data_IF_627151683428
#
_entry.id   IF_627151683428
#
_cell.length_a   1.000
_cell.length_b   1.000
_cell.length_c   1.000
_cell.angle_alpha   90.00
_cell.angle_beta   90.00
_cell.angle_gamma   90.00
#
_symmetry.space_group_name_H-M   'P 1'
#
loop_
_entity.id
_entity.type
_entity.pdbx_description
1 polymer ?
#
# COMPACT_ATOMS: atom_id res chain seq x y z
N UNK A 1 9.78 12.31 -0.39
CA UNK A 1 8.47 13.03 0.46
C UNK A 1 7.17 13.28 -0.18
N UNK A 2 7.52 13.96 -0.94
CA UNK A 2 5.81 14.31 -1.63
C UNK A 2 5.42 13.49 -2.40
N UNK A 3 6.21 11.76 -2.93
CA UNK A 3 5.22 11.16 -3.57
C UNK A 3 4.37 9.85 -2.49
N UNK A 4 5.38 9.49 -1.23
CA UNK A 4 5.14 8.93 -0.35
C UNK A 4 3.70 9.29 -0.19
N UNK A 5 3.74 10.75 0.82
CA UNK A 5 2.67 11.57 1.06
C UNK A 5 1.42 11.24 -0.05
N UNK A 6 1.32 11.62 -0.93
CA UNK A 6 0.48 11.80 -2.00
C UNK A 6 0.19 9.96 -2.55
N UNK A 7 0.47 9.15 -2.43
CA UNK A 7 0.10 7.99 -2.78
C UNK A 7 -0.76 7.71 -1.17
N UNK A 8 -0.40 7.82 -0.25
CA UNK A 8 -1.32 7.33 1.02
C UNK A 8 -2.49 8.46 0.62
N UNK A 9 -2.33 9.81 0.41
CA UNK A 9 -3.89 10.19 0.11
C UNK A 9 -4.35 10.08 0.00
N UNK A 10 -4.10 9.19 -1.89
CA UNK A 10 -4.92 8.90 -2.56
C UNK A 10 -5.54 7.04 -2.08
N UNK A 11 -5.03 6.47 -1.91
CA UNK A 11 -5.35 5.27 -1.09
C UNK A 11 -6.50 5.88 0.34
N UNK A 12 -6.50 6.79 0.98
CA UNK A 12 -7.47 6.93 2.11
C UNK A 12 -8.52 7.48 1.02
N UNK A 13 -8.17 8.45 0.00
CA UNK A 13 -9.91 8.70 -0.51
C UNK A 13 -10.17 7.41 -1.32
N UNK A 14 -9.49 6.68 -2.32
CA UNK A 14 -10.02 5.49 -2.67
C UNK A 14 -10.83 4.32 -1.49
N UNK A 15 -10.50 4.76 -0.19
CA UNK A 15 -10.86 4.21 0.61
C UNK A 15 -12.37 4.55 1.32
N UNK A 16 -12.12 6.04 1.25
CA UNK A 16 -13.66 6.78 1.24
C UNK A 16 -14.60 6.69 0.05
N UNK A 17 -14.48 6.46 -0.96
CA UNK A 17 -14.95 6.72 -2.41
C UNK A 17 -14.45 8.12 -3.13
N UNK A 18 -14.50 8.30 -4.34
CA UNK A 18 -13.72 9.42 -5.08
C UNK A 18 -15.01 10.02 -5.74
N UNK A 19 -15.33 11.14 -5.89
CA UNK A 19 -16.64 11.67 -6.27
C UNK A 19 -16.24 11.55 -7.74
N UNK A 20 -17.17 10.74 -8.70
CA UNK A 20 -16.80 10.67 -10.17
C UNK A 20 -18.18 9.84 -10.52
N UNK A 21 -18.47 10.00 -11.64
CA UNK A 21 -19.59 9.45 -12.55
C UNK A 21 -19.71 9.08 -14.05
N UNK A 22 -19.98 7.79 -13.93
CA UNK A 22 -19.98 7.51 -15.96
C UNK A 22 -20.99 7.85 -16.33
N UNK A 23 -21.27 8.15 -17.41
CA UNK A 23 -22.38 8.62 -18.86
C UNK A 23 -22.71 7.11 -19.54
N UNK A 24 -23.95 7.22 -19.94
CA UNK A 24 -24.28 5.81 -20.76
C UNK A 24 -22.82 5.24 -21.49
N UNK A 25 -22.17 6.12 -21.78
CA UNK A 25 -21.17 5.62 -23.17
C UNK A 25 -20.07 5.37 -22.28
N UNK A 26 -19.94 5.22 -20.98
CA UNK A 26 -18.55 5.20 -20.00
C UNK A 26 -17.74 5.90 -19.98
N UNK A 27 -18.19 7.20 -20.40
CA UNK A 27 -17.08 8.75 -20.14
C UNK A 27 -17.13 8.98 -18.99
N UNK A 28 -16.10 9.02 -17.79
CA UNK A 28 -16.03 9.28 -16.63
C UNK A 28 -15.80 10.75 -16.57
N UNK A 29 -16.59 11.30 -15.88
CA UNK A 29 -16.69 12.97 -15.22
C UNK A 29 -16.12 12.75 -13.81
N UNK A 30 -15.20 13.09 -13.38
CA UNK A 30 -14.84 13.52 -12.01
C UNK A 30 -15.05 15.32 -11.71
N UNK A 31 -16.31 14.86 -10.65
CA UNK A 31 -16.64 16.53 -10.41
C UNK A 31 -15.86 16.94 -8.62
N UNK A 32 -15.24 16.17 -8.13
CA UNK A 32 -14.10 16.58 -7.23
C UNK A 32 -13.23 18.00 -7.41
N UNK A 33 -12.80 18.54 -6.13
CA UNK A 33 -11.29 19.17 -6.47
C UNK A 33 -10.08 18.40 -5.76
N UNK A 34 -8.69 18.94 -6.49
CA UNK A 34 -7.75 18.88 -6.25
C UNK A 34 -7.41 19.08 -4.54
N UNK A 35 -8.02 19.84 -4.16
CA UNK A 35 -8.06 20.48 -2.29
C UNK A 35 -9.20 19.18 -1.83
N UNK A 36 -10.04 18.99 -2.42
CA UNK A 36 -10.76 18.11 -1.40
C UNK A 36 -10.07 16.57 -1.19
N UNK A 37 -9.60 16.52 -2.01
CA UNK A 37 -8.44 15.35 -1.57
C UNK A 37 -7.92 15.62 -0.33
N UNK A 38 -7.72 16.14 0.07
CA UNK A 38 -6.47 16.50 0.61
C UNK A 38 -7.70 16.49 2.40
N UNK A 39 -8.78 15.66 2.47
CA UNK A 39 -9.17 15.73 3.84
C UNK A 39 -8.64 14.68 4.75
N UNK A 40 -8.95 15.00 6.00
CA UNK A 40 -8.46 14.24 7.23
C UNK A 40 -7.50 12.81 7.65
N UNK A 41 -8.27 12.28 6.98
CA UNK A 41 -8.59 10.70 7.21
C UNK A 41 -7.59 10.32 5.86
N UNK A 42 -7.47 10.68 4.60
CA UNK A 42 -6.65 10.62 3.75
C UNK A 42 -5.34 11.25 4.23
N UNK A 43 -5.19 12.55 4.82
CA UNK A 43 -4.13 12.84 5.32
C UNK A 43 -2.94 11.93 6.23
N UNK A 44 -3.81 11.14 6.82
CA UNK A 44 -3.87 10.17 7.91
C UNK A 44 -3.04 8.82 7.16
N UNK A 45 -3.65 8.33 6.08
CA UNK A 45 -3.16 7.67 5.15
C UNK A 45 -1.88 8.33 4.86
N UNK A 46 -1.93 9.52 3.93
CA UNK A 46 -0.55 9.80 4.05
C UNK A 46 0.26 9.86 4.66
N UNK A 47 0.52 10.13 6.00
CA UNK A 47 1.81 10.42 7.15
C UNK A 47 1.74 8.85 7.49
N UNK A 48 0.83 8.05 7.52
CA UNK A 48 1.07 6.47 7.20
C UNK A 48 1.72 6.33 6.52
N UNK A 49 1.91 6.56 5.28
CA UNK A 49 2.70 6.00 4.33
C UNK A 49 4.02 6.96 4.58
N UNK A 50 4.55 7.79 4.72
CA UNK A 50 5.55 8.87 4.67
C UNK A 50 6.16 7.16 5.96
N UNK A 51 5.68 7.63 7.38
CA UNK A 51 6.36 7.06 8.63
C UNK A 51 6.50 5.57 8.28
N UNK A 52 5.83 4.57 7.02
CA UNK A 52 5.81 3.44 7.45
C UNK A 52 7.68 3.21 6.21
N UNK A 53 7.31 4.36 5.18
CA UNK A 53 8.64 4.02 4.07
C UNK A 53 9.63 4.56 4.99
N UNK A 54 9.66 5.76 6.04
CA UNK A 54 10.71 6.23 6.77
C UNK A 54 11.41 4.79 7.77
N UNK A 55 10.35 3.96 8.25
CA UNK A 55 11.03 3.04 9.16
C UNK A 55 11.92 1.84 7.72
N UNK A 56 11.27 1.57 6.65
CA UNK A 56 11.99 1.02 5.78
C UNK A 56 13.13 1.49 5.64
N UNK A 57 13.24 2.63 4.95
CA UNK A 57 14.63 3.38 4.93
C UNK A 57 15.04 3.42 6.01
N UNK A 58 15.06 3.69 7.19
CA UNK A 58 16.04 3.83 8.12
C UNK A 58 16.33 1.87 8.30
N UNK A 59 15.46 1.18 8.17
CA UNK A 59 16.10 -0.49 8.10
C UNK A 59 17.19 -0.93 7.15
N UNK A 60 16.89 0.09 5.89
CA UNK A 60 18.22 -0.34 5.17
C UNK A 60 19.11 0.41 4.85
N UNK A 61 18.92 1.48 5.82
CA UNK A 61 20.70 2.40 6.10
C UNK A 61 20.82 1.66 7.63
N UNK A 62 20.59 1.41 8.40
CA UNK A 62 21.18 0.01 9.50
C UNK A 62 21.95 -0.99 8.83
N UNK A 63 21.50 -1.36 7.82
CA UNK A 63 22.00 -2.46 6.91
C UNK A 63 23.09 -1.97 6.34
N UNK A 64 23.20 -1.13 5.63
CA UNK A 64 24.15 -0.34 4.89
C UNK A 64 25.20 0.68 5.04
N UNK A 65 24.86 0.96 6.84
CA UNK A 65 26.09 1.94 7.45
C UNK A 65 26.48 1.58 8.27
N UNK A 66 27.30 1.97 9.00
CA UNK A 66 28.07 1.55 10.75
C UNK A 66 28.33 3.05 11.07
N UNK A 67 28.77 3.25 12.31
CA UNK A 67 29.24 4.54 13.54
C UNK A 67 27.65 5.00 13.46
N UNK A 68 28.00 6.53 13.36
CA UNK A 68 26.63 7.49 13.71
C UNK A 68 25.69 7.49 13.38
N UNK A 69 25.58 7.55 11.49
CA UNK A 69 24.66 7.44 10.79
C UNK A 69 23.81 6.29 11.05
N UNK A 70 24.52 5.37 11.49
CA UNK A 70 23.70 3.57 11.82
C UNK A 70 22.96 3.91 13.06
N UNK A 71 23.41 4.30 14.18
CA UNK A 71 22.68 4.90 15.20
C UNK A 71 21.91 5.98 15.27
N UNK A 72 21.90 6.80 14.42
CA UNK A 72 21.01 7.54 14.10
C UNK A 72 19.60 7.25 13.67
N UNK A 73 19.91 6.16 12.15
CA UNK A 73 18.92 5.84 11.66
C UNK A 73 17.97 4.58 12.68
N UNK A 74 18.84 3.76 13.44
CA UNK A 74 18.33 3.21 14.54
C UNK A 74 17.66 3.71 15.31
N UNK A 75 17.87 5.42 15.98
CA UNK A 75 16.90 6.02 16.83
C UNK A 75 15.75 6.63 15.60
N UNK A 76 16.01 6.68 14.72
CA UNK A 76 15.09 7.70 13.98
C UNK A 76 14.04 6.36 13.18
N UNK A 77 13.81 5.32 13.07
CA UNK A 77 13.75 4.21 12.43
C UNK A 77 12.55 3.38 13.77
N UNK A 78 13.28 3.21 15.11
CA UNK A 78 12.48 3.06 15.99
C UNK A 78 11.45 4.01 16.58
N UNK A 79 11.63 5.49 16.20
CA UNK A 79 10.27 6.46 16.42
C UNK A 79 9.38 5.84 15.11
N UNK A 80 9.77 5.77 14.22
CA UNK A 80 8.74 5.70 12.29
C UNK A 80 8.11 4.48 12.55
N UNK A 81 8.94 3.09 13.23
CA UNK A 81 8.38 2.39 13.17
C UNK A 81 6.83 2.36 14.26
N UNK A 82 6.98 2.83 15.67
CA UNK A 82 5.92 3.14 16.59
C UNK A 82 5.08 3.98 16.13
N UNK A 83 5.57 5.19 15.45
CA UNK A 83 4.76 6.27 14.49
C UNK A 83 3.22 5.19 13.74
N UNK A 84 4.18 4.48 12.92
CA UNK A 84 3.32 3.47 11.72
C UNK A 84 2.51 2.38 12.52
N UNK A 85 2.62 2.20 13.42
CA UNK A 85 1.86 1.17 14.39
C UNK A 85 0.11 2.14 14.69
N UNK A 86 1.01 3.27 15.31
CA UNK A 86 0.05 4.10 16.37
C UNK A 86 -1.11 4.57 14.82
N UNK A 87 -0.27 5.10 13.57
CA UNK A 87 -0.81 5.72 12.47
C UNK A 87 -1.93 4.13 12.25
N UNK A 88 -1.62 3.32 11.55
CA UNK A 88 -2.13 2.34 10.95
C UNK A 88 -3.40 1.86 12.20
N UNK A 89 -3.07 1.76 13.19
CA UNK A 89 -4.21 1.62 14.47
C UNK A 89 -5.54 2.36 14.37
N UNK A 90 -4.84 3.31 14.23
CA UNK A 90 -5.76 5.13 14.61
C UNK A 90 -6.50 4.68 12.97
N UNK A 91 -6.22 4.35 11.78
CA UNK A 91 -6.54 4.68 10.58
C UNK A 91 -7.56 3.32 10.54
N UNK A 92 -7.27 2.38 11.02
CA UNK A 92 -8.43 1.36 10.46
C UNK A 92 -9.72 1.49 12.19
N UNK A 93 -9.49 2.05 13.16
CA UNK A 93 -10.00 2.74 14.12
C UNK A 93 -11.32 3.73 13.36
N UNK A 94 -10.60 4.58 12.75
CA UNK A 94 -11.75 5.57 12.47
C UNK A 94 -12.36 4.97 11.09
N UNK A 95 -11.63 3.99 9.99
CA UNK A 95 -12.40 3.33 8.95
C UNK A 95 -13.57 2.74 9.60
N UNK A 96 -13.31 2.00 10.82
CA UNK A 96 -14.07 1.16 11.32
C UNK A 96 -15.50 2.26 12.21
N UNK A 97 -15.10 2.83 12.66
CA UNK A 97 -16.25 3.92 13.08
C UNK A 97 -16.82 5.07 12.39
N UNK A 98 -15.90 5.63 11.06
CA UNK A 98 -16.70 6.95 10.34
C UNK A 98 -16.49 6.42 8.77
N UNK A 99 -15.84 5.70 8.39
CA UNK A 99 -15.74 5.16 6.76
C UNK A 99 -16.69 4.21 6.34
N UNK A 100 -17.91 4.47 5.52
CA UNK A 100 -18.85 3.60 4.97
C UNK A 100 -18.17 3.02 3.77
N UNK A 101 -18.43 1.66 3.47
CA UNK A 101 -17.55 0.93 2.43
C UNK A 101 -18.88 1.05 1.63
N UNK A 102 -18.60 -0.02 0.43
CA UNK A 102 -19.68 0.04 -0.42
C UNK A 102 -20.09 -1.48 -0.71
N UNK A 103 -20.65 -2.10 -0.96
CA UNK A 103 -21.76 -3.41 -1.26
C UNK A 103 -22.41 -3.38 -2.61
N UNK A 104 -21.88 -4.80 -3.32
CA UNK A 104 -22.64 -4.85 -4.48
C UNK A 104 -24.03 -5.79 -3.90
N UNK A 105 -25.24 -5.15 -4.58
CA UNK A 105 -26.66 -5.85 -3.93
C UNK A 105 -27.31 -7.13 -5.26
N UNK A 106 -26.45 -6.36 -6.63
CA UNK A 106 -27.02 -7.51 -7.42
C UNK A 106 -25.96 -8.41 -7.54
N UNK A 107 -27.00 -9.86 -8.26
CA UNK A 107 -25.73 -10.59 -8.65
C UNK A 107 -24.25 -10.37 -9.40
N UNK A 108 -23.39 -10.97 -8.51
CA UNK A 108 -22.15 -10.59 -9.63
C UNK A 108 -21.85 -11.42 -10.86
N UNK A 109 -22.40 -11.01 -12.09
CA UNK A 109 -21.73 -11.47 -13.20
C UNK A 109 -19.79 -11.76 -13.17
N UNK A 110 -19.29 -12.72 -13.45
CA UNK A 110 -17.79 -12.77 -13.36
C UNK A 110 -17.11 -13.21 -14.98
N UNK A 111 -18.25 -13.42 -15.59
CA UNK A 111 -18.18 -14.18 -17.11
C UNK A 111 -18.84 -12.99 -18.23
N UNK A 112 -19.21 -11.95 -18.03
CA UNK A 112 -20.10 -10.97 -18.78
C UNK A 112 -18.85 -10.12 -19.37
N UNK A 113 -19.28 -9.12 -20.74
CA UNK A 113 -18.15 -8.30 -20.45
C UNK A 113 -18.13 -7.48 -19.61
N UNK A 114 -17.21 -6.66 -19.47
CA UNK A 114 -16.66 -5.31 -18.85
C UNK A 114 -17.64 -4.17 -18.78
N UNK A 115 -18.63 -3.93 -17.88
CA UNK A 115 -19.60 -2.54 -17.60
C UNK A 115 -19.77 -2.92 -16.34
N UNK A 116 -19.02 -1.52 -15.88
CA UNK A 116 -19.57 -1.34 -14.22
C UNK A 116 -21.17 -0.72 -14.11
N UNK A 117 -21.52 -0.10 -15.12
CA UNK A 117 -22.87 -0.31 -14.75
C UNK A 117 -24.00 -1.03 -14.52
N UNK A 118 -23.74 -2.15 -15.03
CA UNK A 118 -24.72 -3.68 -14.72
C UNK A 118 -24.93 -4.30 -13.73
N UNK A 119 -24.39 -3.70 -12.34
CA UNK A 119 -24.38 -3.97 -10.91
C UNK A 119 -25.02 -2.36 -10.42
N UNK A 120 -26.06 -3.02 -9.32
CA UNK A 120 -26.36 -2.41 -8.11
C UNK A 120 -25.37 -2.13 -7.02
N UNK A 121 -24.81 -1.32 -6.51
CA UNK A 121 -23.87 -0.83 -5.12
C UNK A 121 -24.69 0.04 -4.32
N UNK A 122 -24.20 -0.11 -3.06
CA UNK A 122 -24.97 0.54 -1.80
C UNK A 122 -23.75 1.04 -0.85
N UNK A 123 -24.27 1.87 0.08
CA UNK A 123 -23.44 2.12 0.71
C UNK A 123 -23.87 1.63 2.07
N UNK A 124 -22.73 0.57 2.76
CA UNK A 124 -23.12 0.18 4.22
C UNK A 124 -21.86 0.13 4.82
N UNK A 125 -22.27 0.20 6.31
CA UNK A 125 -21.33 0.58 7.59
C UNK A 125 -21.06 -0.59 7.71
N UNK A 126 -19.56 -0.46 7.80
CA UNK A 126 -18.66 -1.77 7.90
C UNK A 126 -18.46 -2.80 6.86
N UNK A 127 -19.17 -2.50 5.80
CA UNK A 127 -18.66 -3.10 4.29
C UNK A 127 -17.15 -3.59 4.35
N UNK A 128 -16.52 -2.67 4.99
CA UNK A 128 -14.71 -2.72 4.64
C UNK A 128 -14.53 -4.17 5.70
N UNK A 129 -15.04 -4.31 6.38
CA UNK A 129 -14.68 -5.65 7.48
C UNK A 129 -15.70 -6.44 7.60
N UNK A 130 -16.51 -6.77 6.46
CA UNK A 130 -17.21 -7.70 5.99
C UNK A 130 -16.32 -9.12 5.55
N UNK A 131 -15.02 -9.00 4.93
CA UNK A 131 -14.22 -9.83 4.29
C UNK A 131 -13.43 -10.84 5.33
N UNK A 132 -13.09 -9.82 6.74
CA UNK A 132 -12.63 -10.40 7.01
C UNK A 132 -13.58 -11.32 8.45
N UNK A 133 -14.92 -10.80 8.64
CA UNK A 133 -15.76 -11.60 9.32
C UNK A 133 -16.34 -12.76 8.67
N UNK A 134 -16.34 -12.80 7.28
CA UNK A 134 -16.63 -14.49 6.47
C UNK A 134 -15.09 -14.89 6.52
N UNK A 135 -14.02 -14.29 6.47
CA UNK A 135 -12.83 -15.15 6.03
C UNK A 135 -11.54 -14.59 7.24
N UNK A 136 -11.61 -15.43 8.38
CA UNK A 136 -11.14 -14.74 9.19
C UNK A 136 -9.50 -15.40 9.14
N UNK A 137 -8.90 -15.73 8.32
CA UNK A 137 -7.65 -15.75 8.01
C UNK A 137 -7.15 -14.96 7.06
N UNK A 138 -7.73 -14.01 6.58
CA UNK A 138 -7.14 -12.28 6.14
C UNK A 138 -7.00 -11.62 7.28
N UNK A 139 -7.28 -11.85 8.25
CA UNK A 139 -6.73 -11.06 9.88
C UNK A 139 -5.16 -10.58 9.34
N UNK A 140 -4.35 -11.85 8.85
CA UNK A 140 -2.93 -12.13 9.22
C UNK A 140 -2.88 -10.97 8.21
N UNK A 141 -3.64 -10.41 7.55
CA UNK A 141 -2.77 -8.97 6.72
C UNK A 141 -3.14 -8.06 7.73
N UNK A 142 -3.54 -7.71 8.73
CA UNK A 142 -3.19 -6.41 9.67
C UNK A 142 -2.52 -6.97 10.88
N UNK A 143 -2.65 -8.12 11.14
CA UNK A 143 -1.91 -8.67 12.54
C UNK A 143 -0.36 -8.62 11.64
N UNK A 144 0.36 -8.65 9.94
CA UNK A 144 1.84 -8.44 9.97
C UNK A 144 1.97 -7.15 9.55
N UNK A 145 0.99 -6.11 9.66
CA UNK A 145 1.24 -4.83 9.26
C UNK A 145 1.72 -4.01 10.87
N UNK A 146 1.19 -4.75 12.34
CA UNK A 146 0.88 -4.10 13.38
C UNK A 146 2.02 -5.09 13.99
N UNK A 147 2.09 -6.51 13.40
CA UNK A 147 3.28 -7.20 14.59
C UNK A 147 4.59 -6.70 13.75
N UNK A 148 4.84 -6.94 12.58
CA UNK A 148 5.67 -6.39 11.34
C UNK A 148 6.09 -5.31 12.20
N UNK A 149 5.89 -3.92 11.92
CA UNK A 149 6.30 -2.70 12.69
C UNK A 149 6.81 -2.91 14.10
N UNK A 150 5.99 -3.32 14.60
CA UNK A 150 6.77 -3.69 16.53
C UNK A 150 7.68 -4.57 16.31
N UNK A 151 7.69 -5.64 15.46
CA UNK A 151 9.27 -6.68 15.09
C UNK A 151 10.40 -5.48 14.70
N UNK A 152 10.17 -4.81 13.73
CA UNK A 152 11.28 -3.40 13.48
C UNK A 152 11.79 -2.83 14.72
N UNK A 153 10.61 -2.16 15.45
CA UNK A 153 11.19 -1.64 16.81
C UNK A 153 12.24 -2.62 17.60
N UNK A 154 11.81 -3.79 17.77
CA UNK A 154 12.34 -4.41 18.75
C UNK A 154 13.71 -4.22 18.09
N UNK A 155 13.63 -5.27 16.72
CA UNK A 155 14.95 -5.87 16.11
C UNK A 155 15.69 -4.73 16.10
N UNK A 156 15.71 -3.53 15.56
CA UNK A 156 16.75 -1.98 15.80
C UNK A 156 17.21 -1.76 16.79
N UNK A 157 16.61 -2.44 18.17
CA UNK A 157 16.98 -1.96 19.13
C UNK A 157 17.83 -3.03 19.82
N UNK A 158 17.71 -4.23 18.83
CA UNK A 158 18.12 -5.23 19.79
C UNK A 158 19.61 -5.56 18.39
N UNK A 159 19.97 -4.70 18.29
CA UNK A 159 21.03 -4.32 16.87
C UNK A 159 21.38 -5.30 15.87
N UNK A 160 20.45 -5.96 15.98
CA UNK A 160 20.46 -6.84 14.54
C UNK A 160 20.25 -5.76 13.38
N UNK A 161 20.91 -6.45 11.98
CA UNK A 161 21.17 -5.85 11.05
C UNK A 161 20.02 -6.09 10.19
N UNK A 162 19.86 -7.51 9.72
CA UNK A 162 18.66 -7.57 8.39
C UNK A 162 17.42 -7.69 9.20
N UNK A 163 17.53 -8.25 10.32
CA UNK A 163 15.69 -8.53 10.65
C UNK A 163 14.91 -7.34 10.82
N UNK A 164 15.49 -5.90 11.02
CA UNK A 164 14.47 -5.08 10.86
C UNK A 164 14.18 -4.94 9.21
N UNK A 165 15.07 -5.57 8.12
CA UNK A 165 14.64 -4.92 6.90
C UNK A 165 13.54 -6.16 6.65
N UNK A 166 13.60 -6.86 6.85
CA UNK A 166 12.82 -8.23 6.46
C UNK A 166 11.62 -8.13 7.29
N UNK A 167 11.27 -7.56 9.06
CA UNK A 167 10.16 -7.31 9.27
C UNK A 167 9.08 -6.26 9.06
N UNK A 168 10.50 -5.26 8.57
CA UNK A 168 10.08 -4.06 7.66
C UNK A 168 8.42 -3.83 6.16
N UNK A 169 9.59 -5.07 5.14
CA UNK A 169 9.02 -5.38 4.26
C UNK A 169 7.43 -6.78 4.80
N UNK A 170 7.20 -7.24 5.82
CA UNK A 170 6.38 -7.79 5.99
C UNK A 170 5.15 -6.67 6.29
N UNK A 171 5.77 -5.84 7.29
CA UNK A 171 4.65 -4.92 7.81
C UNK A 171 4.08 -4.28 6.55
N UNK A 172 5.07 -3.39 5.63
CA UNK A 172 4.85 -2.94 3.82
C UNK A 172 3.48 -3.74 3.44
N UNK A 173 3.87 -4.85 3.62
CA UNK A 173 3.12 -5.70 2.61
C UNK A 173 1.70 -5.65 3.61
N UNK A 174 1.36 -6.17 4.48
CA UNK A 174 0.63 -6.51 5.95
C UNK A 174 -0.75 -5.43 5.98
N UNK A 175 0.40 -3.74 5.72
CA UNK A 175 -0.28 -2.87 5.65
C UNK A 175 -1.15 -2.64 4.45
N UNK A 176 -0.23 -2.65 2.89
CA UNK A 176 -1.24 -2.77 1.41
C UNK A 176 -2.02 -3.62 1.25
N UNK A 177 -1.75 -4.93 2.12
CA UNK A 177 -2.79 -6.22 1.48
C UNK A 177 -3.84 -5.90 2.29
N UNK A 178 -4.12 -5.25 3.64
CA UNK A 178 -5.16 -5.34 4.16
C UNK A 178 -5.95 -3.90 3.85
N UNK A 179 -5.84 -3.16 2.76
CA UNK A 179 -6.47 -2.32 1.79
C UNK A 179 -7.40 -2.96 1.34
N UNK A 180 -6.42 -3.84 0.64
CA UNK A 180 -6.74 -4.59 -0.95
C UNK A 180 -7.84 -5.43 -0.51
N UNK A 181 -7.83 -6.76 0.93
CA UNK A 181 -8.62 -7.39 1.71
C UNK A 181 -9.36 -6.56 2.01
N UNK A 182 -9.68 -5.47 2.45
CA UNK A 182 -10.87 -4.69 2.97
C UNK A 182 -11.67 -4.56 1.95
N UNK A 183 -11.20 -4.17 0.75
CA UNK A 183 -11.86 -2.98 -0.51
C UNK A 183 -12.37 -4.19 -1.57
N UNK A 184 -11.73 -5.74 -1.50
CA UNK A 184 -11.94 -6.63 -2.21
C UNK A 184 -13.52 -7.03 -2.36
N UNK A 185 -14.51 -6.96 -3.69
CA UNK A 185 -13.46 -6.41 -5.11
C UNK A 185 -13.87 -5.34 -5.98
N UNK A 186 -14.34 -4.51 -5.01
CA UNK A 186 -13.45 -2.71 -5.11
C UNK A 186 -12.34 -2.63 -5.46
N UNK A 187 -12.27 -2.25 -7.02
CA UNK A 187 -10.98 -0.88 -6.92
C UNK A 187 -10.95 0.63 -6.64
N UNK A 188 -11.59 1.21 -7.32
CA UNK A 188 -12.27 2.63 -7.10
C UNK A 188 -13.96 2.96 -7.00
N UNK A 189 -14.20 2.99 -5.43
CA UNK A 189 -15.62 3.20 -5.30
C UNK A 189 -16.29 4.85 -5.67
N UNK A 190 -17.17 4.88 -6.13
CA UNK A 190 -17.73 6.20 -6.47
C UNK A 190 -18.63 6.77 -5.17
N UNK A 191 -18.20 8.21 -5.03
CA UNK A 191 -19.30 8.45 -4.28
C UNK A 191 -20.06 9.33 -4.76
N UNK A 192 -20.39 10.00 -5.76
CA UNK A 192 -21.40 10.13 -6.49
C UNK A 192 -22.59 9.26 -6.87
N UNK A 193 -21.83 8.21 -7.45
CA UNK A 193 -22.69 7.29 -8.39
C UNK A 193 -21.95 5.71 -7.95
N UNK A 194 -22.72 5.33 -6.72
CA UNK A 194 -22.46 3.85 -5.92
C UNK A 194 -22.41 3.02 -6.84
N UNK A 195 -23.23 2.80 -8.40
CA UNK A 195 -22.96 2.02 -9.66
C UNK A 195 -22.03 1.78 -10.57
N UNK A 196 -21.24 3.26 -10.38
CA UNK A 196 -20.00 3.66 -11.17
C UNK A 196 -18.97 3.04 -10.89
N UNK A 197 -19.18 2.56 -9.84
CA UNK A 197 -17.71 2.13 -8.65
C UNK A 197 -16.95 0.87 -9.13
N UNK A 198 -15.59 1.34 -9.96
CA UNK A 198 -15.01 -0.11 -10.88
C UNK A 198 -14.43 -0.74 -9.48
N UNK A 199 -14.73 -2.26 -10.45
CA UNK A 199 -14.56 -3.69 -9.91
C UNK A 199 -13.66 -4.36 -10.56
N UNK A 200 -13.12 -5.37 -10.00
CA UNK A 200 -12.22 -6.16 -10.57
C UNK A 200 -12.86 -7.46 -11.75
N UNK A 201 -14.36 -7.40 -11.23
CA UNK A 201 -15.07 -7.75 -12.67
C UNK A 201 -15.48 -7.00 -13.48
N UNK A 202 -15.79 -6.07 -13.42
CA UNK A 202 -16.34 -5.21 -14.23
C UNK A 202 -15.70 -4.22 -15.11
N UNK A 203 -14.40 -3.93 -14.54
CA UNK A 203 -13.19 -2.96 -14.37
C UNK A 203 -12.23 -3.45 -15.30
N UNK A 204 -12.02 -4.69 -15.87
CA UNK A 204 -10.80 -5.15 -16.29
C UNK A 204 -10.84 -5.32 -17.76
N UNK A 205 -9.59 -5.31 -18.60
CA UNK A 205 -9.44 -5.76 -19.76
C UNK A 205 -9.99 -7.24 -20.50
N UNK A 206 -10.24 -7.30 -21.88
CA UNK A 206 -10.97 -8.72 -22.98
C UNK A 206 -10.21 -9.58 -22.13
N UNK A 207 -10.97 -11.11 -22.28
CA UNK A 207 -9.95 -11.93 -22.22
C UNK A 207 -8.58 -12.44 -22.71
N UNK A 208 -8.37 -12.13 -24.22
CA UNK A 208 -6.90 -11.88 -24.91
C UNK A 208 -5.88 -11.38 -24.29
N UNK A 209 -6.62 -9.53 -23.93
CA UNK A 209 -5.71 -9.30 -23.58
C UNK A 209 -5.20 -9.19 -21.97
N UNK A 210 -5.58 -9.66 -21.17
CA UNK A 210 -5.72 -10.32 -19.41
C UNK A 210 -4.61 -11.50 -20.33
N UNK A 211 -4.71 -12.82 -20.84
CA UNK A 211 -3.96 -13.85 -21.00
C UNK A 211 -2.67 -13.18 -22.08
N UNK A 212 -2.16 -12.60 -22.46
CA UNK A 212 -1.14 -12.13 -23.48
C UNK A 212 -0.31 -11.33 -22.16
N UNK A 213 -0.99 -10.46 -21.71
CA UNK A 213 -0.27 -9.85 -20.03
C UNK A 213 -0.10 -10.66 -19.06
N UNK A 214 -0.77 -11.98 -19.02
CA UNK A 214 -0.34 -12.43 -17.99
C UNK A 214 1.13 -13.65 -18.05
N UNK A 215 0.86 -13.76 -19.47
CA UNK A 215 2.69 -14.31 -20.78
C UNK A 215 3.25 -13.51 -20.47
N UNK A 216 3.31 -12.40 -20.80
CA UNK A 216 4.30 -11.16 -20.54
C UNK A 216 4.85 -11.38 -19.21
N UNK A 217 3.74 -11.23 -18.39
CA UNK A 217 3.96 -10.78 -16.77
C UNK A 217 5.30 -12.37 -16.15
N UNK A 218 4.75 -13.37 -16.81
CA UNK A 218 5.31 -14.80 -16.32
C UNK A 218 6.72 -14.88 -16.79
N UNK A 219 7.20 -14.02 -17.93
CA UNK A 219 8.60 -14.25 -18.56
C UNK A 219 8.98 -13.10 -17.60
N UNK A 220 8.45 -11.43 -18.13
CA UNK A 220 9.75 -10.61 -17.88
C UNK A 220 9.66 -10.71 -16.07
N UNK A 221 8.74 -10.54 -15.55
CA UNK A 221 8.83 -10.46 -13.88
C UNK A 221 10.10 -11.05 -13.25
N UNK A 222 10.19 -12.62 -13.67
CA UNK A 222 10.96 -13.59 -12.60
C UNK A 222 12.34 -12.65 -13.24
N UNK A 223 12.50 -12.43 -14.92
CA UNK A 223 13.80 -12.05 -15.72
C UNK A 223 14.61 -10.68 -14.26
N UNK A 224 13.23 -9.81 -14.38
CA UNK A 224 13.70 -7.93 -13.89
C UNK A 224 14.08 -8.75 -12.38
N UNK A 225 13.29 -9.52 -11.34
CA UNK A 225 13.83 -10.03 -10.21
C UNK A 225 15.21 -10.79 -10.38
N UNK A 226 15.74 -11.45 -10.79
CA UNK A 226 16.75 -11.82 -11.33
C UNK A 226 17.94 -11.64 -11.22
N UNK A 227 17.46 -10.53 -12.46
CA UNK A 227 18.91 -9.39 -12.67
C UNK A 227 18.81 -8.18 -11.64
N UNK A 228 17.75 -7.45 -11.00
CA UNK A 228 17.89 -6.94 -9.66
C UNK A 228 18.67 -7.56 -9.00
N UNK A 229 18.50 -8.53 -8.49
CA UNK A 229 18.91 -9.66 -7.09
C UNK A 229 20.41 -9.87 -7.88
N UNK A 230 20.76 -10.07 -8.87
CA UNK A 230 22.33 -9.77 -8.94
C UNK A 230 22.92 -8.67 -8.93
N UNK A 231 21.96 -7.50 -9.49
CA UNK A 231 22.87 -6.21 -9.03
C UNK A 231 22.41 -5.89 -7.77
N UNK A 232 21.79 -6.21 -6.84
CA UNK A 232 22.11 -6.12 -5.14
C UNK A 232 23.44 -7.01 -4.97
N UNK A 233 23.54 -7.99 -5.09
CA UNK A 233 24.43 -8.96 -4.76
C UNK A 233 25.82 -8.28 -5.23
N UNK A 234 26.14 -7.99 -6.38
CA UNK A 234 27.40 -7.28 -6.94
C UNK A 234 27.53 -5.73 -6.02
N UNK A 235 26.42 -5.28 -5.87
CA UNK A 235 26.45 -3.85 -5.00
C UNK A 235 26.75 -4.67 -3.37
N UNK A 236 27.01 -5.46 -3.30
CA UNK A 236 26.98 -5.89 -1.55
C UNK A 236 27.96 -4.90 -0.71
N UNK A 237 27.91 -5.13 0.79
CA UNK A 237 29.16 -3.47 1.05
C UNK A 237 28.40 -2.81 2.11
N UNK A 238 28.63 -2.66 2.81
CA UNK A 238 28.70 -1.22 3.62
C UNK A 238 29.23 0.19 2.99
N UNK A 239 28.89 0.89 3.07
CA UNK A 239 29.22 2.51 2.90
C UNK A 239 29.95 3.20 4.11
N UNK A 240 31.22 3.07 3.75
CA UNK A 240 32.18 3.94 4.98
C UNK A 240 32.41 5.03 4.27
N UNK A 241 33.15 6.22 5.63
CA UNK A 241 33.74 7.46 5.42
C UNK A 241 34.25 7.32 4.73
N UNK A 242 35.44 6.33 4.74
CA UNK A 242 36.63 6.65 4.46
C UNK A 242 36.57 6.16 2.68
N UNK A 243 35.46 5.41 2.26
CA UNK A 243 35.75 5.10 0.96
C UNK A 243 34.96 6.04 0.48
N UNK A 244 34.52 7.02 0.71
CA UNK A 244 33.84 8.88 0.10
C UNK A 244 35.07 9.45 0.09
N UNK A 245 35.47 9.69 0.98
CA UNK A 245 36.76 10.67 1.28
C UNK A 245 38.35 10.17 0.54
N UNK A 246 37.99 8.92 -0.36
CA UNK A 246 39.05 8.94 -1.44
C UNK A 246 38.44 9.59 -2.25
N UNK A 247 39.37 10.31 -3.07
CA UNK A 247 38.90 10.57 -4.59
C UNK A 247 39.39 9.62 -5.80
N UNK A 248 39.83 8.70 -5.28
CA UNK A 248 39.40 7.66 -6.21
C UNK A 248 38.32 6.82 -6.92
N UNK A 249 37.25 7.37 -5.87
CA UNK A 249 36.31 6.28 -5.74
C UNK A 249 35.08 7.75 -5.91
N UNK A 250 34.80 7.37 -7.60
CA UNK A 250 33.35 8.11 -8.22
C UNK A 250 31.94 7.91 -7.11
N UNK A 251 32.02 8.94 -6.05
CA UNK A 251 30.76 8.94 -4.84
C UNK A 251 29.56 10.15 -5.55
N UNK A 252 28.14 9.96 -6.15
CA UNK A 252 27.34 11.09 -6.30
C UNK A 252 25.87 10.97 -5.02
#
# INVERSE_FOLDING_TARGET
FVPALIFGVAVGNVLQGIPFRLADDLQIFYEGSFFGLLNPFALLCGVLSVTMLSMHGASWLVLKTTGEVQARARFYGSIASLLTVVLYVLAGVISWLWISGYRITSAVVTDGPSNPLRKTVELDHGAWFANYANYPILLIAPALGILGALAVFVALRSRREVAPLLFGKLSIFGIISSVGVSMFPFILPSSLDPRASLTVWDSSSSHMTLFIMLVVTLIFLPLIVVYTSWVYKVLWGKVEKDMIEDDSNHAY
#
